data_IF_874982049595
#
_entry.id   IF_874982049595
#
_cell.length_a   1.000
_cell.length_b   1.000
_cell.length_c   1.000
_cell.angle_alpha   90.00
_cell.angle_beta   90.00
_cell.angle_gamma   90.00
#
_symmetry.space_group_name_H-M   'P 1'
#
loop_
_entity.id
_entity.type
_entity.pdbx_description
1 polymer ?
#
# COMPACT_ATOMS: atom_id res chain seq x y z
N UNK A 1 -21.82 -8.29 -15.42
CA UNK A 1 -20.60 -7.19 -15.41
C UNK A 1 -20.37 -6.31 -14.40
N UNK A 2 -19.27 -6.13 -13.25
CA UNK A 2 -19.25 -5.25 -12.43
C UNK A 2 -18.42 -3.96 -13.08
N UNK A 3 -19.92 -2.77 -12.51
CA UNK A 3 -19.60 -1.57 -13.40
C UNK A 3 -18.87 -0.69 -12.39
N UNK A 4 -17.57 -0.51 -12.30
CA UNK A 4 -16.52 0.10 -11.69
C UNK A 4 -17.11 1.87 -11.93
N UNK A 5 -17.54 2.40 -10.97
CA UNK A 5 -17.57 3.49 -11.23
C UNK A 5 -16.64 4.41 -12.01
N UNK A 6 -16.78 5.35 -12.27
CA UNK A 6 -15.43 6.33 -12.51
C UNK A 6 -14.43 6.60 -11.64
N UNK A 7 -12.95 6.37 -11.71
CA UNK A 7 -12.40 6.23 -10.63
C UNK A 7 -12.69 7.69 -10.10
N UNK A 8 -12.54 7.83 -8.62
CA UNK A 8 -12.69 9.30 -8.19
C UNK A 8 -11.06 9.65 -8.26
N UNK A 9 -10.79 10.94 -8.68
CA UNK A 9 -9.18 11.44 -9.02
C UNK A 9 -8.75 10.64 -7.87
N UNK A 10 -9.05 10.96 -6.80
CA UNK A 10 -8.80 10.68 -5.54
C UNK A 10 -8.53 9.16 -4.89
N UNK A 11 -7.41 8.71 -5.72
CA UNK A 11 -7.28 7.02 -4.83
C UNK A 11 -6.35 7.47 -3.97
N UNK A 12 -7.20 7.11 -2.65
CA UNK A 12 -6.66 7.22 -1.40
C UNK A 12 -5.37 5.60 -0.64
N UNK A 13 -5.46 4.54 -1.76
CA UNK A 13 -5.07 3.69 -2.20
C UNK A 13 -3.63 3.25 -1.18
N UNK A 14 -2.59 3.99 -1.66
CA UNK A 14 -1.08 3.69 -1.27
C UNK A 14 -1.87 4.70 0.12
N UNK A 15 -2.03 5.65 0.45
CA UNK A 15 -1.83 6.80 1.54
C UNK A 15 -2.65 5.52 3.02
N UNK A 16 -3.33 5.49 2.52
CA UNK A 16 -4.28 3.99 3.35
C UNK A 16 -3.30 3.26 3.88
N UNK A 17 -2.54 2.65 2.78
CA UNK A 17 -1.70 1.45 2.67
C UNK A 17 -0.55 1.73 4.14
N UNK A 18 0.14 3.42 3.38
CA UNK A 18 1.41 3.51 4.33
C UNK A 18 0.49 3.72 5.87
N UNK A 19 -0.80 4.38 6.15
CA UNK A 19 -0.86 4.50 7.15
C UNK A 19 -1.03 3.49 8.35
N UNK A 20 -1.98 2.25 7.63
CA UNK A 20 -2.33 1.16 8.37
C UNK A 20 -0.69 0.02 8.42
N UNK A 21 0.32 0.10 7.75
CA UNK A 21 1.40 -0.60 8.08
C UNK A 21 2.39 0.08 8.59
N UNK A 22 2.13 1.49 9.20
CA UNK A 22 2.83 2.45 9.77
C UNK A 22 2.50 2.22 11.77
N UNK A 23 0.95 2.29 11.23
CA UNK A 23 -0.02 1.74 12.78
C UNK A 23 0.27 0.12 13.42
N UNK A 24 1.34 -0.44 12.79
CA UNK A 24 1.59 -1.49 13.24
C UNK A 24 2.98 -1.71 13.68
N UNK A 25 3.74 -0.86 13.38
CA UNK A 25 5.19 -0.83 13.39
C UNK A 25 6.02 -1.39 11.91
N UNK A 26 5.32 -1.27 10.50
CA UNK A 26 5.90 -1.78 9.64
C UNK A 26 5.83 -0.48 8.64
N UNK A 27 5.88 -0.83 7.21
CA UNK A 27 6.16 0.60 6.11
C UNK A 27 5.85 -0.07 4.99
N UNK A 28 6.01 0.49 4.12
CA UNK A 28 5.47 0.70 2.93
C UNK A 28 6.25 1.10 1.88
N UNK A 29 7.06 0.88 0.54
CA UNK A 29 7.68 1.22 -0.30
C UNK A 29 6.72 1.09 -1.69
N UNK A 30 6.74 2.23 -2.92
CA UNK A 30 6.33 1.86 -3.89
C UNK A 30 6.69 2.48 -4.76
N UNK A 31 6.90 2.36 -6.31
CA UNK A 31 7.06 2.48 -7.07
C UNK A 31 7.49 2.45 -8.52
N UNK A 32 7.72 2.71 -9.88
CA UNK A 32 8.11 2.02 -10.95
C UNK A 32 9.30 1.31 -10.53
N UNK A 33 9.22 -0.01 -11.54
CA UNK A 33 10.07 -0.57 -11.55
C UNK A 33 11.12 -0.64 -12.48
N UNK A 34 12.07 -0.92 -12.32
CA UNK A 34 13.28 -1.49 -14.01
C UNK A 34 12.84 -2.78 -14.61
N UNK A 35 12.27 -2.68 -16.13
CA UNK A 35 11.47 -3.71 -16.83
C UNK A 35 10.19 -3.40 -16.89
N UNK A 36 9.61 -2.17 -15.93
CA UNK A 36 8.37 -2.00 -16.19
C UNK A 36 7.27 -2.30 -15.09
N UNK A 37 6.10 -1.81 -15.15
CA UNK A 37 5.17 -1.87 -13.98
C UNK A 37 5.77 -1.19 -12.62
N UNK A 38 4.69 -1.13 -11.56
CA UNK A 38 4.80 -0.57 -10.53
C UNK A 38 4.40 -1.49 -9.41
N UNK A 39 5.53 -1.58 -8.72
CA UNK A 39 5.61 -2.35 -7.48
C UNK A 39 4.78 -1.53 -5.83
N UNK A 40 4.32 -2.24 -5.29
CA UNK A 40 4.22 -1.96 -4.20
C UNK A 40 4.92 -2.95 -2.89
N UNK A 41 5.54 -2.69 -2.28
CA UNK A 41 6.47 -3.54 -0.94
C UNK A 41 6.15 -3.82 0.35
N UNK A 42 4.92 -4.23 0.79
CA UNK A 42 4.59 -3.77 2.62
C UNK A 42 5.74 -4.89 3.86
N UNK A 43 6.16 -4.45 4.45
CA UNK A 43 6.82 -4.68 5.10
C UNK A 43 6.29 -4.76 6.67
N UNK A 44 6.31 -6.05 7.44
CA UNK A 44 4.97 -6.13 8.25
C UNK A 44 5.72 -7.34 9.65
N UNK A 45 5.67 -6.81 10.86
CA UNK A 45 6.38 -7.49 11.79
C UNK A 45 5.35 -8.60 11.71
N UNK A 46 6.30 -10.13 12.08
CA UNK A 46 5.42 -11.57 12.03
C UNK A 46 5.13 -11.96 13.25
N UNK A 47 5.46 -11.30 13.76
CA UNK A 47 4.81 -11.99 15.65
C UNK A 47 5.20 -10.73 16.93
N UNK A 48 4.24 -9.94 17.21
CA UNK A 48 3.62 -9.03 17.83
C UNK A 48 4.24 -7.92 16.65
N UNK A 49 3.57 -6.60 17.37
CA UNK A 49 4.32 -5.22 17.26
C UNK A 49 5.44 -5.20 18.53
N UNK A 50 6.36 -5.25 18.81
CA UNK A 50 6.88 -5.41 20.09
C UNK A 50 6.85 -4.15 20.67
N UNK A 51 6.43 -4.22 21.79
CA UNK A 51 6.71 -3.33 23.01
C UNK A 51 7.62 -1.95 23.46
#
# INVERSE_FOLDING_TARGET
ASSAAPPDDRGFGLIGMRERAVAVGGGVRYGPVPGGGFRVRAELPTEGAPS
#
